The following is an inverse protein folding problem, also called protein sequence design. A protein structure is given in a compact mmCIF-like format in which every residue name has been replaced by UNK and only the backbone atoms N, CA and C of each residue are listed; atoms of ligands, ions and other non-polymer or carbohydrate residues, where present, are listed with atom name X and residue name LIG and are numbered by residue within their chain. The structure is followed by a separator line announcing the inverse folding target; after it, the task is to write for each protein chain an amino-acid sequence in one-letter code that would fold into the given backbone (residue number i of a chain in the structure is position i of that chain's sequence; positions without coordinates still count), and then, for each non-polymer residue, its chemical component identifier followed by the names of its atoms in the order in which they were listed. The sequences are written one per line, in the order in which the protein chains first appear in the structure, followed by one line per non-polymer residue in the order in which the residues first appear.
data_IF_992271650518
#
_entry.id   IF_992271650518
#
_cell.length_a   1.000
_cell.length_b   1.000
_cell.length_c   1.000
_cell.angle_alpha   90.00
_cell.angle_beta   90.00
_cell.angle_gamma   90.00
#
_symmetry.space_group_name_H-M   'P 1'
#
loop_
_entity.id
_entity.type
_entity.pdbx_description
1 polymer ?
#
# COMPACT_ATOMS: atom_id res chain seq x y z
N UNK A 1 3.03 13.24 -12.18
CA UNK A 1 3.07 11.53 -13.27
C UNK A 1 3.65 12.19 -14.43
N UNK A 2 4.64 11.53 -14.55
CA UNK A 2 6.20 11.33 -15.55
C UNK A 2 5.68 9.85 -16.64
N UNK A 3 4.55 9.05 -16.21
CA UNK A 3 4.70 7.67 -16.50
C UNK A 3 5.55 6.44 -16.23
N UNK A 4 6.19 6.89 -15.27
CA UNK A 4 7.15 5.85 -14.50
C UNK A 4 5.89 4.67 -13.70
N UNK A 5 6.19 3.26 -14.15
CA UNK A 5 5.02 2.59 -13.41
C UNK A 5 5.66 1.79 -12.02
N UNK A 6 5.12 1.95 -11.15
CA UNK A 6 5.29 1.43 -9.88
C UNK A 6 5.18 -0.16 -9.30
N UNK A 7 5.61 -0.84 -8.91
CA UNK A 7 4.97 -1.98 -8.41
C UNK A 7 5.50 -2.95 -7.43
N UNK A 8 4.65 -3.76 -7.02
CA UNK A 8 5.58 -4.98 -5.41
C UNK A 8 5.19 -6.24 -6.43
N UNK A 9 5.95 -7.19 -6.27
CA UNK A 9 6.15 -8.35 -6.24
C UNK A 9 6.63 -9.48 -5.19
N UNK A 10 5.20 -9.77 -4.77
CA UNK A 10 5.18 -10.46 -3.43
C UNK A 10 5.05 -11.88 -4.40
N UNK A 11 5.13 -13.43 -3.51
CA UNK A 11 4.66 -14.60 -4.07
C UNK A 11 3.23 -14.99 -3.98
N UNK A 12 2.38 -13.87 -3.93
CA UNK A 12 1.09 -13.86 -3.06
C UNK A 12 0.11 -15.12 -4.40
N UNK A 13 0.76 -15.10 -5.65
CA UNK A 13 0.20 -16.02 -6.87
C UNK A 13 0.64 -17.29 -6.52
N UNK A 14 1.55 -18.01 -5.80
CA UNK A 14 1.96 -19.32 -5.69
C UNK A 14 1.03 -19.64 -4.77
N UNK A 15 1.12 -20.87 -4.82
CA UNK A 15 0.12 -21.50 -3.51
C UNK A 15 1.00 -22.17 -2.42
N UNK A 16 1.80 -22.34 -2.33
CA UNK A 16 2.75 -22.19 -0.99
C UNK A 16 3.58 -20.65 -0.89
N UNK A 17 3.06 -19.62 -1.34
CA UNK A 17 3.85 -17.82 -1.01
C UNK A 17 5.07 -18.46 -1.03
N UNK A 18 5.81 -17.60 0.20
CA UNK A 18 7.30 -17.60 0.76
C UNK A 18 8.39 -19.41 0.18
N UNK A 19 7.66 -20.28 0.40
CA UNK A 19 8.16 -21.51 0.34
C UNK A 19 7.98 -22.64 -0.64
N UNK A 20 7.17 -21.69 -1.95
CA UNK A 20 6.53 -22.38 -3.26
C UNK A 20 8.45 -22.55 -3.50
N UNK A 21 8.62 -23.52 -4.15
CA UNK A 21 9.46 -23.79 -5.43
C UNK A 21 9.91 -23.13 -6.44
N UNK A 22 8.70 -22.61 -7.04
CA UNK A 22 8.53 -22.02 -8.12
C UNK A 22 8.91 -20.33 -8.11
N UNK A 23 9.41 -20.19 -6.59
CA UNK A 23 9.44 -18.77 -6.76
C UNK A 23 10.89 -18.62 -6.99
N UNK A 24 11.24 -17.89 -8.57
CA UNK A 24 12.39 -17.36 -9.17
C UNK A 24 13.13 -16.74 -8.35
N UNK A 25 12.94 -15.69 -7.90
CA UNK A 25 13.82 -14.58 -6.83
C UNK A 25 14.08 -15.19 -5.41
N UNK A 26 14.61 -15.35 -4.80
CA UNK A 26 15.16 -15.15 -3.64
C UNK A 26 14.61 -14.03 -2.45
N UNK A 27 14.17 -13.04 -2.89
CA UNK A 27 13.48 -12.20 -2.08
C UNK A 27 12.25 -11.46 -2.96
N UNK A 28 11.06 -11.01 -2.71
CA UNK A 28 10.29 -10.08 -2.78
C UNK A 28 10.32 -8.35 -3.41
N UNK A 29 10.58 -7.79 -4.65
CA UNK A 29 10.86 -6.73 -4.59
C UNK A 29 9.96 -5.44 -4.69
N UNK A 30 10.35 -4.18 -4.53
CA UNK A 30 9.84 -2.90 -4.76
C UNK A 30 10.06 -3.01 -6.87
N UNK A 31 9.62 -2.74 -7.62
CA UNK A 31 10.35 -2.18 -8.53
C UNK A 31 9.82 -0.84 -9.34
N UNK A 32 10.12 0.05 -10.26
CA UNK A 32 9.92 0.41 -11.36
C UNK A 32 10.30 0.53 -12.73
N UNK A 33 9.67 1.22 -13.57
CA UNK A 33 9.57 0.73 -15.26
C UNK A 33 9.54 2.36 -15.51
N UNK A 34 11.45 2.99 -15.39
CA UNK A 34 11.55 3.96 -15.52
C UNK A 34 11.92 3.90 -17.01
N UNK A 35 11.20 5.13 -17.86
CA UNK A 35 11.39 4.95 -19.75
C UNK A 35 11.81 3.83 -19.87
N UNK A 36 10.46 2.96 -19.98
CA UNK A 36 10.45 1.67 -20.37
C UNK A 36 11.99 0.49 -19.99
N UNK A 37 12.81 1.12 -18.58
CA UNK A 37 13.69 0.15 -18.05
C UNK A 37 12.84 -0.59 -16.81
N UNK A 38 13.30 -1.89 -16.56
CA UNK A 38 12.97 -2.30 -15.43
C UNK A 38 14.08 -1.96 -14.19
N UNK A 39 13.83 -1.25 -13.08
CA UNK A 39 14.67 -0.86 -11.87
C UNK A 39 14.21 -1.75 -10.30
N UNK A 40 14.79 -2.82 -10.32
CA UNK A 40 14.84 -3.13 -8.87
C UNK A 40 15.63 -1.78 -7.66
N UNK A 41 14.44 -1.37 -6.61
CA UNK A 41 14.39 -0.40 -5.92
C UNK A 41 14.94 -0.76 -4.41
N UNK A 42 13.99 -2.01 -4.32
CA UNK A 42 14.24 -2.35 -2.59
C UNK A 42 13.75 -3.77 -2.63
N UNK A 43 14.68 -4.68 -1.99
CA UNK A 43 14.30 -6.30 -1.25
C UNK A 43 14.33 -6.16 0.28
N UNK A 44 13.95 -4.89 0.88
CA UNK A 44 14.37 -5.09 2.10
C UNK A 44 12.80 -5.81 2.96
N UNK A 45 11.44 -5.38 2.40
CA UNK A 45 10.79 -6.09 3.26
C UNK A 45 10.52 -7.84 2.34
N UNK A 46 9.19 -8.33 3.78
CA UNK A 46 9.03 -9.74 3.26
C UNK A 46 8.08 -10.43 2.25
N UNK A 47 6.93 -9.06 2.40
CA UNK A 47 6.06 -8.70 1.63
C UNK A 47 5.83 -7.72 1.09
N UNK A 48 6.18 -7.06 0.26
CA UNK A 48 5.85 -5.80 -0.33
C UNK A 48 4.71 -5.90 -0.59
N UNK A 49 3.24 -5.07 -0.52
CA UNK A 49 2.23 -4.97 -1.00
C UNK A 49 0.88 -3.71 -1.20
N UNK A 50 0.69 -3.58 -0.72
CA UNK A 50 -0.17 -2.11 -1.11
C UNK A 50 1.13 -0.86 -1.23
N UNK A 51 0.70 -0.18 -2.00
CA UNK A 51 1.49 0.54 -2.93
C UNK A 51 1.14 1.90 -3.11
N UNK A 52 1.48 3.36 -2.65
CA UNK A 52 0.51 4.26 -2.91
C UNK A 52 1.40 6.02 -3.05
N UNK A 53 1.41 6.45 -3.78
CA UNK A 53 2.17 8.36 -3.52
C UNK A 53 1.37 9.15 -2.54
N UNK A 54 2.23 9.77 -1.61
CA UNK A 54 1.79 11.05 -1.26
C UNK A 54 1.39 12.02 -2.72
N UNK A 55 0.10 12.87 -2.28
CA UNK A 55 -0.45 13.97 -3.77
C UNK A 55 0.53 14.39 -4.45
N UNK A 56 1.85 14.85 -3.52
CA UNK A 56 3.04 15.78 -4.30
C UNK A 56 3.87 14.88 -4.96
N UNK A 57 3.68 13.50 -5.20
CA UNK A 57 4.56 11.99 -5.32
C UNK A 57 5.95 12.47 -4.96
N UNK A 58 6.06 12.96 -3.76
CA UNK A 58 7.74 13.18 -3.52
C UNK A 58 7.97 11.84 -2.54
N UNK A 59 6.94 10.86 -1.80
CA UNK A 59 7.16 9.98 -1.12
C UNK A 59 6.37 8.88 -1.79
N UNK A 60 7.12 7.85 -1.96
CA UNK A 60 6.20 6.70 -1.89
C UNK A 60 6.14 5.65 -0.97
N UNK A 61 4.94 4.85 -0.09
CA UNK A 61 4.61 4.33 0.59
C UNK A 61 4.41 3.15 0.07
N UNK A 62 4.92 2.02 1.14
CA UNK A 62 5.02 0.37 0.78
C UNK A 62 4.55 -0.14 2.11
N UNK A 63 3.42 -0.76 2.17
CA UNK A 63 2.81 -1.90 2.90
C UNK A 63 3.77 -2.80 3.17
N UNK A 64 4.13 -3.70 4.15
CA UNK A 64 4.79 -5.01 4.31
C UNK A 64 3.75 -6.27 5.14
N UNK A 65 3.43 -6.82 3.62
CA UNK A 65 2.60 -8.67 4.50
C UNK A 65 3.27 -8.92 4.98
N UNK A 66 3.68 -8.85 6.65
CA UNK A 66 4.72 -9.87 7.61
C UNK A 66 4.10 -9.59 8.77
N UNK A 67 3.68 -10.93 8.97
CA UNK A 67 3.23 -10.89 10.71
C UNK A 67 3.72 -10.70 11.63
N UNK A 68 4.86 -10.34 11.63
CA UNK A 68 5.85 -10.07 12.66
C UNK A 68 6.45 -8.82 12.18
N UNK A 69 5.82 -8.36 11.27
CA UNK A 69 6.43 -6.69 11.21
C UNK A 69 5.67 -5.91 10.25
N UNK A 70 4.25 -5.56 10.62
CA UNK A 70 3.26 -4.67 10.14
C UNK A 70 3.33 -3.67 9.90
N UNK A 71 4.45 -3.21 8.97
CA UNK A 71 4.94 -2.00 8.70
C UNK A 71 4.47 -1.20 7.48
N UNK A 72 4.19 0.35 7.49
CA UNK A 72 4.51 1.38 6.43
C UNK A 72 5.40 1.21 6.10
N UNK A 73 6.29 1.22 4.98
CA UNK A 73 7.40 1.99 4.98
C UNK A 73 7.39 3.25 4.36
N UNK A 74 7.81 4.45 4.17
CA UNK A 74 7.69 5.97 3.48
C UNK A 74 9.40 6.16 2.83
N UNK A 75 9.16 6.16 1.38
CA UNK A 75 10.61 6.07 0.73
C UNK A 75 10.48 7.61 0.28
N UNK A 76 11.66 8.42 0.04
CA UNK A 76 11.70 9.32 -0.96
C UNK A 76 11.89 9.00 -2.55
N UNK A 77 11.14 9.58 -3.36
CA UNK A 77 10.98 9.15 -4.86
C UNK A 77 12.15 10.74 -5.53
N UNK A 78 12.54 9.69 -6.20
CA UNK A 78 13.40 10.73 -7.15
C UNK A 78 13.42 10.77 -8.79
N UNK A 79 13.97 11.82 -9.52
CA UNK A 79 13.33 12.20 -10.93
C UNK A 79 13.69 10.81 -11.89
N UNK A 80 14.61 9.99 -11.38
CA UNK A 80 15.39 8.84 -11.94
C UNK A 80 14.17 7.38 -12.12
N UNK A 81 13.57 7.36 -11.50
CA UNK A 81 12.20 6.19 -11.21
C UNK A 81 12.63 5.64 -9.84
N UNK A 82 13.82 5.99 -9.60
CA UNK A 82 14.49 5.18 -8.39
C UNK A 82 14.12 5.60 -6.76
N UNK A 83 14.34 5.07 -5.69
CA UNK A 83 14.15 5.66 -4.50
C UNK A 83 14.95 5.86 -3.50
N UNK A 84 15.02 6.39 -2.20
CA UNK A 84 15.77 6.67 -1.58
C UNK A 84 15.54 7.00 0.17
N UNK A 85 16.73 6.79 1.01
CA UNK A 85 16.30 7.04 2.63
C UNK A 85 14.91 6.46 3.14
N UNK A 86 14.67 4.99 2.53
CA UNK A 86 13.37 4.32 3.24
C UNK A 86 13.85 4.24 4.65
N UNK A 87 12.50 4.66 5.24
CA UNK A 87 11.94 4.98 6.68
C UNK A 87 10.98 4.04 7.13
N UNK A 88 10.49 3.39 8.08
CA UNK A 88 9.25 3.07 9.01
C UNK A 88 8.52 4.27 9.02
N UNK A 89 6.77 4.68 8.18
CA UNK A 89 6.22 5.61 8.91
C UNK A 89 5.02 5.53 9.48
N UNK A 90 4.50 3.83 9.78
CA UNK A 90 3.86 3.54 10.62
C UNK A 90 4.03 2.36 11.12
N UNK A 91 4.13 1.94 12.28
CA UNK A 91 4.12 0.83 12.85
C UNK A 91 2.89 0.06 13.06
N UNK A 92 2.03 -1.07 12.78
CA UNK A 92 0.83 -1.64 13.15
C UNK A 92 1.60 -2.74 13.96
N UNK A 93 2.79 -3.30 13.93
CA UNK A 93 3.15 -4.66 14.57
C UNK A 93 2.36 -5.08 15.85
N UNK A 94 2.41 -4.41 17.16
CA UNK A 94 1.42 -4.50 17.95
C UNK A 94 0.24 -4.60 18.08
N UNK A 95 -0.59 -3.73 17.01
CA UNK A 95 -1.89 -4.11 17.11
C UNK A 95 -3.24 -5.71 16.68
N UNK A 96 -4.18 -5.36 17.46
CA UNK A 96 -4.86 -6.15 17.50
C UNK A 96 -5.41 -7.35 16.60
N UNK A 97 -5.68 -8.65 15.99
CA UNK A 97 -5.54 -8.97 14.71
C UNK A 97 -4.74 -10.16 13.95
N UNK A 98 -5.24 -10.79 13.02
CA UNK A 98 -4.54 -11.58 12.76
C UNK A 98 -3.71 -11.07 11.00
N UNK A 99 -4.54 -10.43 10.32
CA UNK A 99 -4.48 -10.14 9.10
C UNK A 99 -3.19 -9.01 9.23
N UNK A 100 -1.80 -8.80 7.90
CA UNK A 100 -0.84 -8.17 8.20
C UNK A 100 -1.20 -7.33 6.83
N UNK A 101 -0.41 -6.04 6.25
CA UNK A 101 -0.79 -5.28 5.55
C UNK A 101 -1.27 -5.47 3.92
N UNK A 102 -2.30 -4.70 3.26
CA UNK A 102 -2.68 -4.97 2.42
C UNK A 102 -2.60 -3.87 1.08
N UNK A 103 -3.59 -3.27 0.87
CA UNK A 103 -3.76 -2.47 -0.11
C UNK A 103 -3.70 -1.21 0.47
N UNK A 104 -3.00 -0.05 0.10
CA UNK A 104 -2.78 1.59 0.18
C UNK A 104 -3.30 2.46 -0.37
N UNK A 105 -4.08 3.04 -0.12
CA UNK A 105 -4.32 4.52 -0.99
C UNK A 105 -3.84 5.77 0.17
N UNK A 106 -4.34 7.17 -0.75
CA UNK A 106 -4.02 8.08 -0.11
C UNK A 106 -4.76 8.94 -0.74
N UNK A 107 -5.41 9.81 0.76
CA UNK A 107 -6.30 10.89 0.13
C UNK A 107 -5.84 12.76 -0.55
N UNK A 108 -6.29 13.26 -1.12
CA UNK A 108 -5.42 14.79 -1.22
C UNK A 108 -5.48 15.86 -0.15
N UNK A 109 -5.19 15.49 0.94
CA UNK A 109 -4.95 16.03 1.84
C UNK A 109 -3.83 15.30 2.75
N UNK A 110 -3.45 13.97 1.69
CA UNK A 110 -2.33 12.95 2.27
C UNK A 110 -2.74 11.60 3.14
N UNK A 111 -4.02 11.69 3.68
CA UNK A 111 -4.17 10.84 5.12
C UNK A 111 -4.16 9.59 4.02
N UNK A 112 -3.31 8.68 4.71
CA UNK A 112 -3.14 7.10 3.89
C UNK A 112 -4.31 6.47 4.69
N UNK A 113 -4.68 5.24 3.30
CA UNK A 113 -5.92 4.36 3.73
C UNK A 113 -5.41 3.12 3.77
N UNK A 114 -4.76 2.55 4.97
CA UNK A 114 -3.70 1.24 5.11
C UNK A 114 -4.90 0.13 5.29
N UNK A 115 -4.99 -1.11 4.77
CA UNK A 115 -5.91 -2.31 4.99
C UNK A 115 -4.99 -2.91 6.02
N UNK A 116 -5.00 -2.77 7.10
CA UNK A 116 -4.10 -3.54 8.25
C UNK A 116 -5.15 -4.63 9.44
N UNK A 117 -4.43 -4.33 10.37
CA UNK A 117 -5.25 -5.68 11.41
C UNK A 117 -6.44 -4.99 11.99
N UNK A 118 -7.57 -5.63 11.84
CA UNK A 118 -8.71 -5.07 12.68
C UNK A 118 -9.83 -4.05 11.28
N UNK A 119 -8.93 -3.44 10.53
CA UNK A 119 -9.82 -2.79 9.07
C UNK A 119 -9.49 -1.70 8.97
N UNK A 120 -9.64 -1.03 7.51
CA UNK A 120 -9.13 -0.10 7.37
C UNK A 120 -8.70 1.15 7.97
N UNK A 121 -7.36 1.92 8.05
CA UNK A 121 -6.92 2.59 8.92
C UNK A 121 -6.51 3.94 8.17
N UNK A 122 -7.19 4.87 8.73
CA UNK A 122 -6.49 6.05 8.38
C UNK A 122 -5.84 7.11 9.45
N UNK A 123 -4.50 7.01 8.02
CA UNK A 123 -3.08 7.91 8.88
C UNK A 123 -2.78 9.17 8.48
N UNK A 124 -2.68 10.04 9.23
CA UNK A 124 -2.50 11.51 8.77
C UNK A 124 -0.85 11.49 8.41
N UNK A 125 -0.67 12.27 7.41
CA UNK A 125 0.09 12.83 6.67
C UNK A 125 1.88 12.61 7.68
N UNK A 126 1.46 13.05 9.06
CA UNK A 126 2.74 12.83 10.02
C UNK A 126 2.65 11.76 10.57
N UNK A 127 1.89 10.58 10.23
CA UNK A 127 1.75 9.51 10.82
C UNK A 127 1.12 8.59 11.84
N UNK A 128 0.32 9.88 12.32
CA UNK A 128 -1.03 10.07 13.27
C UNK A 128 -2.07 8.80 12.68
N UNK A 129 -2.64 8.21 13.78
CA UNK A 129 -3.74 7.13 13.43
C UNK A 129 -5.11 7.92 13.94
N UNK A 130 -5.73 8.24 12.63
CA UNK A 130 -7.05 9.38 12.72
C UNK A 130 -8.62 8.16 13.53
N UNK A 131 -8.36 7.13 12.99
CA UNK A 131 -9.26 5.91 13.21
C UNK A 131 -9.32 5.19 12.17
N UNK A 132 -10.31 4.18 12.72
CA UNK A 132 -10.09 3.40 11.66
C UNK A 132 -12.00 2.45 11.21
N UNK A 133 -11.89 2.49 10.05
CA UNK A 133 -13.08 2.21 9.33
C UNK A 133 -13.09 0.76 9.57
N UNK A 134 -14.31 0.67 9.97
CA UNK A 134 -14.45 -1.10 10.02
C UNK A 134 -15.64 -1.87 8.87
N UNK A 135 -15.91 -2.51 7.83
CA UNK A 135 -16.81 -3.19 7.07
C UNK A 135 -17.25 -4.32 7.84
N UNK A 136 -18.16 -4.96 7.19
CA UNK A 136 -18.78 -6.35 7.82
C UNK A 136 -17.74 -7.22 7.41
N UNK A 137 -16.81 -6.93 6.45
CA UNK A 137 -15.74 -8.32 5.85
C UNK A 137 -14.28 -7.35 5.80
N UNK A 138 -13.34 -7.96 6.50
CA UNK A 138 -12.37 -7.41 6.12
C UNK A 138 -12.24 -7.14 4.72
N UNK A 139 -12.00 -5.45 4.64
CA UNK A 139 -11.26 -5.02 3.45
C UNK A 139 -9.53 -5.22 3.21
N UNK A 140 -9.65 -5.56 1.48
CA UNK A 140 -7.99 -5.99 0.97
C UNK A 140 -7.56 -4.53 0.31
N UNK A 141 -8.58 -3.91 -0.49
CA UNK A 141 -8.34 -3.02 -0.89
C UNK A 141 -9.35 -1.85 -1.15
N UNK A 142 -8.87 -0.86 -1.99
CA UNK A 142 -9.65 0.35 -2.13
C UNK A 142 -9.41 1.41 -3.35
N UNK A 143 -10.47 1.79 -3.61
CA UNK A 143 -10.29 3.00 -4.43
C UNK A 143 -11.20 4.39 -4.32
N UNK A 144 -10.78 5.17 -4.55
CA UNK A 144 -11.48 6.31 -4.57
C UNK A 144 -12.17 6.52 -6.09
N UNK A 145 -13.41 6.52 -6.46
CA UNK A 145 -14.58 6.19 -7.58
C UNK A 145 -15.79 7.57 -7.92
N UNK A 146 -15.97 7.80 -8.79
CA UNK A 146 -17.58 8.66 -8.66
C UNK A 146 -17.32 9.75 -9.54
N UNK A 147 -17.78 10.72 -9.48
CA UNK A 147 -17.61 12.16 -10.63
C UNK A 147 -16.31 12.71 -9.34
N UNK A 148 -16.69 12.99 -8.62
CA UNK A 148 -16.23 13.78 -7.47
C UNK A 148 -14.91 13.52 -6.56
N UNK A 149 -14.90 12.04 -7.06
CA UNK A 149 -13.67 11.30 -6.57
C UNK A 149 -13.78 11.06 -5.21
N UNK A 150 -15.48 11.28 -4.48
CA UNK A 150 -15.54 10.94 -2.76
C UNK A 150 -16.21 9.55 -2.44
N UNK A 151 -16.37 8.87 -3.17
CA UNK A 151 -16.79 7.51 -3.05
C UNK A 151 -15.21 6.59 -3.23
N UNK A 152 -15.74 6.09 -2.00
CA UNK A 152 -14.58 4.96 -1.69
C UNK A 152 -15.01 3.92 -1.91
N UNK A 153 -14.60 2.93 -2.43
CA UNK A 153 -14.77 1.88 -2.90
C UNK A 153 -13.90 0.90 -2.22
N UNK A 154 -14.55 -0.37 -1.48
CA UNK A 154 -13.75 -1.33 -0.72
C UNK A 154 -13.99 -2.58 -1.13
N UNK A 155 -12.94 -3.29 -1.50
CA UNK A 155 -12.87 -4.92 -1.60
C UNK A 155 -12.67 -5.69 -0.35
N UNK A 156 -14.01 -6.59 -0.32
CA UNK A 156 -13.53 -7.15 1.00
C UNK A 156 -14.09 -8.86 0.86
N UNK A 157 -13.06 -9.26 -0.14
CA UNK A 157 -13.25 -10.77 -0.59
C UNK A 157 -14.18 -11.27 -1.85
N UNK A 158 -15.12 -11.64 -1.30
CA UNK A 158 -16.07 -11.77 -2.24
C UNK A 158 -17.21 -10.94 -2.45
N UNK A 159 -16.79 -9.97 -1.55
CA UNK A 159 -18.15 -8.18 -1.58
C UNK A 159 -17.48 -7.31 -2.01
N UNK A 160 -18.03 -5.99 -2.51
CA UNK A 160 -17.74 -4.69 -2.45
C UNK A 160 -18.59 -4.00 -1.80
N UNK A 161 -18.11 -3.27 -0.93
CA UNK A 161 -18.69 -2.00 -0.36
C UNK A 161 -18.55 -0.71 -1.11
N UNK A 162 -19.17 0.43 -0.43
CA UNK A 162 -18.97 1.72 -0.86
C UNK A 162 -19.12 3.00 0.26
N UNK A 163 -18.55 3.79 0.65
CA UNK A 163 -18.73 5.02 1.26
C UNK A 163 -18.67 5.92 0.84
N UNK A 164 -19.58 7.60 0.96
CA UNK A 164 -18.84 8.70 0.65
C UNK A 164 -17.85 9.00 1.60
N UNK A 165 -16.83 10.14 1.44
CA UNK A 165 -16.12 10.63 2.03
C UNK A 165 -16.14 12.16 2.07
N UNK A 166 -15.66 13.03 2.87
CA UNK A 166 -15.41 14.14 2.94
C UNK A 166 -14.38 15.09 1.96
N UNK A 167 -13.27 13.99 1.90
CA UNK A 167 -12.20 14.11 1.21
C UNK A 167 -12.06 13.20 0.05
N UNK A 168 -11.80 14.01 -0.83
CA UNK A 168 -11.54 12.89 -2.30
C UNK A 168 -10.19 12.81 -2.25
N UNK A 169 -10.05 11.27 -3.08
CA UNK A 169 -8.71 10.56 -3.28
C UNK A 169 -8.04 10.97 -4.05
N UNK A 170 -6.63 10.76 -4.09
CA UNK A 170 -6.25 11.00 -5.09
C UNK A 170 -6.22 9.80 -6.42
N UNK A 171 -6.71 9.70 -7.51
CA UNK A 171 -7.42 9.58 -8.47
C UNK A 171 -5.87 9.62 -9.89
N UNK A 172 -6.18 8.22 -10.48
CA UNK A 172 -5.13 7.81 -11.84
C UNK A 172 -5.88 9.19 -12.67
#
# INVERSE_FOLDING_TARGET
SDGTLYFTDPPFGLPRFFDDPRKELPFSGVYSIYKGKLQLISKDLTGPNGIAFSPDEKYLYVGNWDENKKVVMRYEANPDGTLSNGKVFFDMTGAPGEDALDGIKVDREGNLYVSGPGGLWVISPEGKHLGTIIAPKHIHNMAWGDEDGKTLYLCARGTLYRMKLNIPGVRP
#
